data_IF_880907100678
#
_entry.id   IF_880907100678
#
_cell.length_a   1.000
_cell.length_b   1.000
_cell.length_c   1.000
_cell.angle_alpha   90.00
_cell.angle_beta   90.00
_cell.angle_gamma   90.00
#
_symmetry.space_group_name_H-M   'P 1'
#
loop_
_entity.id
_entity.type
_entity.pdbx_description
1 polymer ?
#
# COMPACT_ATOMS: atom_id res chain seq x y z
N UNK A 1 14.91 -13.82 2.28
CA UNK A 1 15.91 -12.58 2.04
C UNK A 1 16.44 -12.08 0.59
N UNK A 2 17.13 -13.51 -0.46
CA UNK A 2 16.87 -13.25 -1.82
C UNK A 2 16.15 -12.87 -2.68
N UNK A 3 14.70 -12.78 -2.47
CA UNK A 3 13.74 -12.48 -2.94
C UNK A 3 13.16 -10.61 -3.01
N UNK A 4 14.02 -10.66 -1.85
CA UNK A 4 13.63 -9.13 -2.00
C UNK A 4 15.11 -8.15 -2.46
N UNK A 5 16.27 -9.23 -2.91
CA UNK A 5 17.49 -7.96 -3.49
C UNK A 5 17.11 -7.26 -4.51
N UNK A 6 16.16 -8.15 -5.67
CA UNK A 6 15.77 -7.62 -6.82
C UNK A 6 14.78 -6.13 -6.62
N UNK A 7 14.70 -6.65 -5.34
CA UNK A 7 14.08 -4.75 -5.19
C UNK A 7 14.81 -3.94 -4.97
N UNK A 8 16.03 -4.52 -4.29
CA UNK A 8 16.89 -3.27 -3.87
C UNK A 8 17.65 -2.69 -5.15
N UNK A 9 18.02 -3.45 -6.39
CA UNK A 9 18.54 -3.52 -7.40
C UNK A 9 17.80 -2.09 -7.90
N UNK A 10 16.27 -2.58 -8.40
CA UNK A 10 15.63 -1.86 -9.26
C UNK A 10 15.31 -0.25 -8.04
N UNK A 11 15.37 -0.05 -6.87
CA UNK A 11 15.03 1.24 -6.61
C UNK A 11 16.52 1.45 -6.49
N UNK A 12 17.84 1.38 -6.36
CA UNK A 12 19.36 1.68 -6.75
C UNK A 12 18.90 2.56 -8.30
N UNK A 13 18.43 1.52 -9.20
CA UNK A 13 18.49 2.33 -10.62
C UNK A 13 17.14 3.33 -10.76
N UNK A 14 16.87 3.36 -10.18
CA UNK A 14 15.26 4.22 -9.99
C UNK A 14 15.71 5.64 -9.71
N UNK A 15 16.67 5.60 -8.53
CA UNK A 15 17.49 6.67 -8.04
C UNK A 15 18.70 7.53 -8.62
N UNK A 16 19.33 6.36 -9.30
CA UNK A 16 20.17 6.98 -10.51
C UNK A 16 19.53 7.83 -11.84
N UNK A 17 18.55 6.53 -11.86
CA UNK A 17 17.58 7.23 -13.11
C UNK A 17 16.98 8.95 -12.75
N UNK A 18 16.51 9.37 -11.64
CA UNK A 18 16.14 9.87 -11.10
C UNK A 18 17.56 11.21 -11.05
N UNK A 19 18.53 10.71 -10.72
CA UNK A 19 19.56 11.89 -10.77
C UNK A 19 19.75 12.37 -11.86
N UNK A 20 19.90 11.60 -12.75
CA UNK A 20 20.35 11.63 -14.35
C UNK A 20 19.71 12.58 -15.83
N UNK A 21 17.54 12.45 -15.07
CA UNK A 21 16.84 12.74 -15.78
C UNK A 21 15.55 13.57 -15.08
N UNK A 22 15.58 14.52 -15.33
CA UNK A 22 14.40 15.70 -14.81
C UNK A 22 13.30 15.06 -14.94
N UNK A 23 13.01 14.13 -16.13
CA UNK A 23 11.55 13.78 -16.33
C UNK A 23 11.02 12.95 -15.19
N UNK A 24 10.08 13.95 -14.23
CA UNK A 24 9.11 13.35 -13.56
C UNK A 24 8.19 12.26 -13.22
N UNK A 25 7.94 12.03 -15.06
CA UNK A 25 6.74 10.65 -15.25
C UNK A 25 7.90 9.60 -15.07
N UNK A 26 9.64 9.55 -15.98
CA UNK A 26 9.75 8.38 -15.71
C UNK A 26 10.33 7.96 -14.03
N UNK A 27 10.46 9.45 -13.85
CA UNK A 27 10.89 8.80 -12.32
C UNK A 27 9.73 7.99 -11.46
N UNK A 28 8.53 8.50 -11.68
CA UNK A 28 7.58 8.20 -11.03
C UNK A 28 6.91 6.61 -11.36
N UNK A 29 7.00 6.62 -12.63
CA UNK A 29 7.29 4.99 -13.71
C UNK A 29 7.70 4.15 -12.96
N UNK A 30 9.13 4.50 -12.65
CA UNK A 30 10.09 3.77 -12.27
C UNK A 30 9.89 3.33 -10.62
N UNK A 31 9.60 4.36 -9.75
CA UNK A 31 8.73 3.90 -8.44
C UNK A 31 7.45 3.02 -8.40
N UNK A 32 6.89 3.12 -9.47
CA UNK A 32 5.83 2.20 -9.30
C UNK A 32 6.03 0.77 -9.49
N UNK A 33 7.26 0.90 -10.58
CA UNK A 33 7.40 -0.37 -11.13
C UNK A 33 8.11 -1.02 -9.54
N UNK A 34 9.18 -0.36 -8.85
CA UNK A 34 9.79 -0.78 -7.86
C UNK A 34 8.72 -1.48 -6.69
N UNK A 35 7.75 -0.62 -6.71
CA UNK A 35 6.47 -0.58 -5.27
C UNK A 35 5.78 -1.91 -6.27
N UNK A 36 5.57 -2.34 -7.09
CA UNK A 36 4.99 -3.26 -7.94
C UNK A 36 5.68 -4.51 -7.74
N UNK A 37 6.76 -4.86 -7.93
CA UNK A 37 7.50 -5.75 -8.19
C UNK A 37 7.91 -6.18 -6.38
N UNK A 38 8.12 -4.82 -5.85
CA UNK A 38 8.23 -5.35 -3.83
C UNK A 38 6.65 -6.04 -3.01
N UNK A 39 5.78 -5.83 -3.64
CA UNK A 39 4.49 -6.06 -3.40
C UNK A 39 4.09 -7.51 -3.91
N UNK A 40 4.68 -7.65 -5.05
CA UNK A 40 4.42 -9.70 -5.99
C UNK A 40 5.24 -10.17 -5.32
N UNK A 41 6.60 -9.84 -4.66
CA UNK A 41 7.55 -10.33 -3.78
C UNK A 41 6.62 -10.79 -2.20
N UNK A 42 6.44 -9.73 -1.74
CA UNK A 42 5.79 -10.06 -0.47
C UNK A 42 4.02 -11.20 -0.62
N UNK A 43 3.24 -10.83 -1.71
CA UNK A 43 2.57 -12.20 -2.02
C UNK A 43 3.65 -13.39 -2.22
N UNK A 44 4.33 -13.40 -2.70
CA UNK A 44 4.83 -14.59 -3.21
C UNK A 44 5.43 -15.29 -1.73
N UNK A 45 5.56 -14.81 -0.72
CA UNK A 45 5.61 -15.01 0.50
C UNK A 45 4.44 -15.41 1.60
N UNK A 46 3.38 -15.02 1.18
CA UNK A 46 2.31 -15.20 1.42
C UNK A 46 1.71 -13.68 2.35
N UNK A 47 2.64 -12.77 1.89
CA UNK A 47 1.91 -11.14 2.65
C UNK A 47 0.88 -10.93 1.78
N UNK A 48 -0.11 -10.41 2.15
CA UNK A 48 -1.43 -9.90 1.27
C UNK A 48 -1.89 -8.40 1.88
N UNK A 49 -1.86 -7.34 0.85
CA UNK A 49 -2.27 -5.89 1.17
C UNK A 49 -3.67 -6.63 1.61
N UNK A 50 -4.55 -5.68 3.32
CA UNK A 50 -5.80 -5.79 3.19
C UNK A 50 -6.20 -4.56 2.59
N UNK A 51 -7.49 -4.74 1.98
CA UNK A 51 -8.69 -3.93 1.35
C UNK A 51 -8.77 -3.18 2.04
N UNK A 52 -9.21 -2.00 1.78
CA UNK A 52 -9.76 -0.66 2.52
C UNK A 52 -10.94 -0.09 1.99
N UNK A 53 -10.45 1.44 0.81
CA UNK A 53 -11.08 1.70 0.15
C UNK A 53 -12.55 1.57 -0.20
N UNK A 54 -13.51 2.20 -0.55
CA UNK A 54 -14.61 1.88 -0.81
C UNK A 54 -15.05 -0.03 0.00
N UNK A 55 -14.37 0.02 1.18
CA UNK A 55 -15.20 -1.16 1.78
C UNK A 55 -15.59 -0.91 2.85
N UNK A 56 -16.52 -1.64 3.24
CA UNK A 56 -17.09 -1.42 5.10
C UNK A 56 -16.44 -1.72 6.07
N UNK A 57 -16.02 -0.51 6.94
CA UNK A 57 -15.23 -1.05 7.94
C UNK A 57 -15.09 -1.94 8.94
N UNK A 58 -14.43 -2.57 8.77
CA UNK A 58 -14.09 -4.56 9.88
C UNK A 58 -13.21 -4.23 10.69
N UNK A 59 -13.31 -3.88 12.58
CA UNK A 59 -12.50 -3.64 13.34
C UNK A 59 -11.01 -5.06 13.47
N UNK A 60 -11.36 -6.05 12.91
CA UNK A 60 -10.56 -6.93 12.57
C UNK A 60 -9.38 -6.81 11.82
N UNK A 61 -9.50 -6.00 10.77
CA UNK A 61 -8.51 -5.53 9.67
C UNK A 61 -7.82 -4.13 9.35
N UNK A 62 -9.16 -3.05 9.91
CA UNK A 62 -8.79 -1.87 9.96
C UNK A 62 -8.74 -1.20 11.16
N UNK A 63 -8.40 0.12 11.57
CA UNK A 63 -7.92 0.76 12.44
C UNK A 63 -8.76 2.07 11.67
N UNK A 64 -10.18 2.60 12.19
CA UNK A 64 -10.40 4.11 11.99
C UNK A 64 -9.82 5.11 12.75
N UNK A 65 -8.68 6.07 12.08
CA UNK A 65 -8.29 7.09 13.10
C UNK A 65 -9.16 8.28 12.45
N UNK A 66 -9.81 8.67 11.45
CA UNK A 66 -10.67 9.78 11.20
C UNK A 66 -12.07 9.34 11.20
N UNK A 67 -13.04 10.13 11.02
CA UNK A 67 -14.31 9.65 10.73
C UNK A 67 -14.88 11.32 9.95
N UNK A 68 -14.96 11.73 8.90
CA UNK A 68 -15.67 12.36 7.79
C UNK A 68 -16.85 12.51 7.27
N UNK A 69 -18.04 12.98 7.24
CA UNK A 69 -19.54 13.04 6.61
C UNK A 69 -19.18 13.12 5.50
N UNK A 70 -19.93 12.36 4.87
CA UNK A 70 -20.01 12.02 3.10
C UNK A 70 -21.39 11.24 2.76
N UNK A 71 -21.15 11.69 1.56
CA UNK A 71 -22.58 10.99 0.68
C UNK A 71 -22.67 9.55 1.06
N UNK A 72 -21.05 8.71 1.13
CA UNK A 72 -21.46 7.37 1.40
C UNK A 72 -21.99 6.90 2.37
N UNK A 73 -22.45 5.68 2.92
CA UNK A 73 -23.09 4.92 3.81
C UNK A 73 -21.95 5.31 4.93
N UNK A 74 -22.84 5.21 6.00
CA UNK A 74 -22.08 5.06 7.76
C UNK A 74 -20.87 4.17 6.97
N UNK A 75 -19.60 4.02 7.90
CA UNK A 75 -18.87 3.11 8.04
C UNK A 75 -18.22 2.58 6.52
N UNK A 76 -18.58 3.55 5.30
CA UNK A 76 -17.96 2.88 4.49
C UNK A 76 -16.41 3.81 4.55
N UNK A 77 -15.63 2.86 4.29
CA UNK A 77 -13.68 3.50 3.98
C UNK A 77 -13.56 4.50 3.12
N UNK A 78 -13.36 5.91 3.51
CA UNK A 78 -13.25 6.79 2.67
C UNK A 78 -12.30 7.19 2.22
N UNK A 79 -10.81 7.06 2.71
CA UNK A 79 -9.21 7.14 2.57
C UNK A 79 -8.55 6.05 3.45
N UNK A 80 -7.55 6.05 2.71
CA UNK A 80 -6.57 5.20 3.84
C UNK A 80 -5.43 5.92 3.52
N UNK A 81 -4.64 5.63 5.13
CA UNK A 81 -3.55 6.44 5.31
C UNK A 81 -2.05 5.89 5.33
N UNK A 82 -2.77 4.47 5.55
CA UNK A 82 -1.34 3.19 5.59
C UNK A 82 -1.97 2.29 5.81
N UNK A 83 -1.56 1.47 4.23
CA UNK A 83 -2.00 0.19 3.63
C UNK A 83 -2.01 -0.63 5.42
N UNK A 84 -3.04 -1.65 5.49
CA UNK A 84 -2.51 -2.88 6.41
C UNK A 84 -1.81 -4.33 5.39
N UNK A 85 -2.03 -4.93 6.23
CA UNK A 85 -1.03 -6.73 5.71
C UNK A 85 -1.44 -7.27 6.78
N UNK A 86 -1.36 -8.43 5.70
CA UNK A 86 -1.63 -9.82 6.82
C UNK A 86 -0.47 -11.07 6.34
N UNK A 87 0.16 -11.63 7.06
CA UNK A 87 0.35 -13.01 6.49
C UNK A 87 -0.84 -14.15 6.89
N UNK A 88 -0.91 -14.94 5.60
CA UNK A 88 -1.71 -15.88 5.96
C UNK A 88 -2.83 -15.40 6.54
N UNK A 89 -3.05 -16.09 7.73
CA UNK A 89 -4.99 -15.40 8.39
C UNK A 89 -4.67 -14.44 9.27
N UNK A 90 -3.11 -14.16 9.84
CA UNK A 90 -2.61 -13.16 10.45
C UNK A 90 -2.70 -11.79 10.61
N UNK A 91 -3.30 -10.51 11.19
CA UNK A 91 -3.11 -9.60 10.98
C UNK A 91 -1.48 -8.99 11.23
N UNK A 92 -0.54 -8.41 10.62
CA UNK A 92 0.46 -7.76 10.74
C UNK A 92 0.17 -6.45 11.39
N UNK A 93 -0.10 -6.01 10.23
CA UNK A 93 -0.60 -4.08 10.71
C UNK A 93 -1.85 -4.09 9.87
N UNK A 94 -2.88 -3.28 10.42
CA UNK A 94 -4.05 -2.59 10.53
C UNK A 94 -3.95 -1.32 9.93
N UNK A 95 -5.13 -1.66 8.65
CA UNK A 95 -5.39 -0.72 7.58
C UNK A 95 -5.62 0.96 8.53
N UNK A 96 -5.24 1.98 8.37
CA UNK A 96 -5.05 3.09 8.82
C UNK A 96 -5.81 3.68 8.41
N UNK A 97 -7.32 4.83 8.20
CA UNK A 97 -8.32 4.61 7.74
C UNK A 97 -9.50 5.69 8.21
N UNK A 98 -9.78 6.18 7.07
CA UNK A 98 -11.06 7.52 7.51
C UNK A 98 -12.08 6.65 6.87
N UNK A 99 -13.16 6.85 7.77
CA UNK A 99 -14.49 6.29 7.65
C UNK A 99 -15.75 6.98 7.64
N UNK A 100 -16.96 7.08 6.89
CA UNK A 100 -17.76 7.74 6.63
C UNK A 100 -19.02 7.83 7.71
N UNK A 101 -19.11 9.24 8.40
CA UNK A 101 -20.02 9.00 9.35
C UNK A 101 -21.14 8.49 9.55
#
# INVERSE_FOLDING_TARGET
>A
IEKLLPVLDNLDRAIVSGEQNEDKEALLEGIKMVRKQFSDSLTGIGVEEIEAVGKEFDPEVHNAIMTEESDQDANTILEEFAKGYKYKDKVIRHSMVKVSS
#
